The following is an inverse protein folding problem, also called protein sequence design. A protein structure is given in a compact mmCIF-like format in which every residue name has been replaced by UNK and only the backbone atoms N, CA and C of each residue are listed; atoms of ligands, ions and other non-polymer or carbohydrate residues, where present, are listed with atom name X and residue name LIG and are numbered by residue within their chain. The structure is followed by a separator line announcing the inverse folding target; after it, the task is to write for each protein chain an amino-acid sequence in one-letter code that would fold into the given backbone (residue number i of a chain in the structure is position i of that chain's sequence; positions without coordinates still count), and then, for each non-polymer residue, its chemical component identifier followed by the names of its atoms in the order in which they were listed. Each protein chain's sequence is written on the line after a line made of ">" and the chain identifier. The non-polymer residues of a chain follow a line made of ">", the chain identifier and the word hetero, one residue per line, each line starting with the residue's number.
data_IF_361537165070
#
_entry.id   IF_361537165070
#
_cell.length_a   1.000
_cell.length_b   1.000
_cell.length_c   1.000
_cell.angle_alpha   90.00
_cell.angle_beta   90.00
_cell.angle_gamma   90.00
#
_symmetry.space_group_name_H-M   'P 1'
#
loop_
_entity.id
_entity.type
_entity.pdbx_description
1 polymer ?
#
# COMPACT_ATOMS: atom_id res chain seq x y z
N UNK A 1 -24.58 -15.66 -29.39
CA UNK A 1 -24.09 -15.47 -28.75
C UNK A 1 -23.87 -13.74 -28.57
N UNK A 2 -24.18 -13.27 -27.65
CA UNK A 2 -24.11 -11.82 -27.87
C UNK A 2 -22.84 -10.88 -27.34
N UNK A 3 -22.07 -10.44 -28.03
CA UNK A 3 -21.27 -9.66 -27.61
C UNK A 3 -21.23 -8.66 -26.62
N UNK A 4 -20.61 -8.79 -25.38
CA UNK A 4 -20.09 -8.17 -24.52
C UNK A 4 -19.77 -6.25 -25.36
N UNK A 5 -21.03 -5.64 -24.71
CA UNK A 5 -20.01 -4.32 -25.65
C UNK A 5 -19.75 -3.70 -24.30
N UNK A 6 -18.19 -3.80 -24.61
CA UNK A 6 -17.26 -3.21 -23.43
C UNK A 6 -17.48 -1.49 -23.88
N UNK A 7 -18.66 -0.69 -22.97
CA UNK A 7 -18.21 0.79 -22.46
C UNK A 7 -17.35 0.72 -22.21
N UNK A 8 -16.16 1.36 -23.45
CA UNK A 8 -14.72 2.12 -22.71
C UNK A 8 -15.50 3.42 -22.15
N UNK A 9 -15.26 3.14 -20.69
CA UNK A 9 -15.48 4.56 -19.98
C UNK A 9 -14.52 5.48 -20.40
N UNK A 10 -14.79 6.40 -21.20
CA UNK A 10 -13.53 7.57 -21.91
C UNK A 10 -13.97 8.75 -20.55
N UNK A 11 -12.92 8.83 -19.91
CA UNK A 11 -13.28 9.77 -18.79
C UNK A 11 -13.09 10.83 -19.17
N UNK A 12 -12.09 11.41 -20.43
CA UNK A 12 -11.96 12.57 -20.71
C UNK A 12 -12.57 13.96 -20.35
N UNK A 13 -13.20 13.70 -19.99
CA UNK A 13 -14.53 15.13 -19.56
C UNK A 13 -14.37 15.33 -17.53
N UNK A 14 -13.62 14.33 -17.66
CA UNK A 14 -13.55 14.42 -16.12
C UNK A 14 -11.83 14.60 -15.15
N UNK A 15 -11.29 14.21 -16.37
CA UNK A 15 -9.92 13.89 -16.00
C UNK A 15 -9.13 16.03 -15.42
N UNK A 16 -9.74 17.11 -16.28
CA UNK A 16 -9.20 18.43 -15.58
C UNK A 16 -9.91 18.53 -14.55
N UNK A 17 -11.37 17.87 -13.95
CA UNK A 17 -11.31 18.57 -12.54
C UNK A 17 -10.25 17.87 -11.46
N UNK A 18 -9.35 16.87 -11.82
CA UNK A 18 -8.50 16.80 -11.17
C UNK A 18 -7.33 17.71 -10.90
N UNK A 19 -6.93 18.00 -12.54
CA UNK A 19 -6.00 19.11 -12.51
C UNK A 19 -6.41 20.68 -11.38
N UNK A 20 -8.04 21.03 -11.96
CA UNK A 20 -8.44 21.79 -10.82
C UNK A 20 -8.35 21.78 -9.84
N UNK A 21 -8.76 20.52 -9.26
CA UNK A 21 -8.38 20.24 -7.82
C UNK A 21 -7.22 20.57 -7.12
N UNK A 22 -6.09 20.17 -8.01
CA UNK A 22 -4.60 20.27 -7.72
C UNK A 22 -4.08 21.35 -7.77
N UNK A 23 -4.68 22.42 -8.58
CA UNK A 23 -4.15 23.81 -8.57
C UNK A 23 -4.98 24.47 -7.38
N UNK A 24 -6.36 23.94 -6.76
CA UNK A 24 -7.17 24.96 -5.72
C UNK A 24 -5.84 24.55 -4.51
N UNK A 25 -5.35 23.35 -4.43
CA UNK A 25 -4.32 22.56 -3.15
C UNK A 25 -3.18 23.64 -3.08
N UNK A 26 -2.48 23.81 -4.55
CA UNK A 26 -1.32 24.56 -4.68
C UNK A 26 -1.49 25.70 -4.32
N UNK A 27 -3.24 26.46 -4.87
CA UNK A 27 -3.27 27.71 -4.09
C UNK A 27 -3.33 28.32 -2.96
N UNK A 28 -3.72 26.99 -2.41
CA UNK A 28 -4.16 26.60 -0.93
C UNK A 28 -2.24 26.92 -0.14
N UNK A 29 -1.55 26.42 -0.67
CA UNK A 29 -0.21 26.17 -0.38
C UNK A 29 0.68 27.55 -0.16
N UNK A 30 0.19 28.28 -1.60
CA UNK A 30 1.03 29.38 -1.96
C UNK A 30 0.24 30.20 -0.71
N UNK A 31 -1.23 30.51 -0.65
CA UNK A 31 -1.82 31.30 0.16
C UNK A 31 -1.22 30.98 1.45
N UNK A 32 -0.70 30.34 2.16
CA UNK A 32 -0.43 29.56 3.50
C UNK A 32 1.31 30.74 3.65
N UNK A 33 2.21 30.46 2.36
CA UNK A 33 3.38 31.38 2.06
C UNK A 33 3.38 33.00 2.23
N UNK A 34 1.98 33.25 1.15
CA UNK A 34 2.02 34.37 0.95
C UNK A 34 2.09 35.19 2.16
N UNK A 35 0.83 34.69 3.14
CA UNK A 35 -0.08 35.39 4.42
C UNK A 35 0.91 34.88 6.15
N UNK A 36 2.39 34.97 5.49
CA UNK A 36 3.22 34.39 6.37
C UNK A 36 3.53 35.65 7.78
N UNK A 37 3.09 37.00 7.42
CA UNK A 37 3.21 37.83 8.66
C UNK A 37 2.15 37.86 9.10
N UNK A 38 0.55 37.36 8.60
CA UNK A 38 -0.69 36.90 9.62
C UNK A 38 -0.62 35.89 10.46
N UNK A 39 -1.54 36.31 11.85
CA UNK A 39 -1.48 35.43 12.41
C UNK A 39 -1.91 33.83 12.37
N UNK A 40 -1.21 33.05 13.00
CA UNK A 40 -1.18 31.12 12.93
C UNK A 40 -2.47 31.11 12.28
N UNK A 41 -3.30 31.55 13.09
CA UNK A 41 -4.60 31.00 12.53
C UNK A 41 -5.31 31.17 11.38
N UNK A 42 -5.58 32.45 10.74
CA UNK A 42 -5.37 32.88 9.27
C UNK A 42 -4.68 31.58 8.35
N UNK A 43 -3.13 31.70 8.71
CA UNK A 43 -2.19 31.26 7.83
C UNK A 43 -3.04 29.50 7.43
N UNK A 44 -3.34 29.28 8.97
CA UNK A 44 -3.87 27.84 8.91
C UNK A 44 -5.39 27.89 8.28
N UNK A 45 -6.35 28.52 8.14
CA UNK A 45 -7.28 28.32 7.46
C UNK A 45 -6.99 28.31 5.85
N UNK A 46 -5.94 29.15 5.20
CA UNK A 46 -5.78 29.01 3.63
C UNK A 46 -5.60 28.09 3.32
N UNK A 47 -4.53 27.27 4.01
CA UNK A 47 -4.06 25.38 3.79
C UNK A 47 -5.37 24.90 3.93
N UNK A 48 -6.05 24.76 5.01
CA UNK A 48 -7.34 23.86 5.10
C UNK A 48 -8.27 24.48 4.42
N UNK A 49 -8.79 25.36 4.17
CA UNK A 49 -9.76 25.63 2.89
C UNK A 49 -9.16 25.65 1.61
N UNK A 50 -7.70 25.74 1.34
CA UNK A 50 -7.86 24.97 -0.60
C UNK A 50 -7.44 23.42 -0.20
N UNK A 51 -7.46 22.94 1.15
CA UNK A 51 -7.29 21.02 0.89
C UNK A 51 -8.23 20.67 0.97
N UNK A 52 -9.13 21.45 1.58
CA UNK A 52 -10.71 20.89 1.33
C UNK A 52 -11.48 21.27 0.05
N UNK A 53 -11.46 21.80 -0.49
CA UNK A 53 -11.78 22.61 -1.51
C UNK A 53 -11.33 21.74 -2.68
N UNK A 54 -9.67 21.46 -2.87
CA UNK A 54 -9.24 20.06 -3.69
C UNK A 54 -10.14 19.35 -3.55
N UNK A 55 -9.84 18.60 -2.20
CA UNK A 55 -10.65 17.21 -1.97
C UNK A 55 -12.09 17.19 -2.37
N UNK A 56 -13.16 17.99 -2.30
CA UNK A 56 -14.25 18.25 -2.53
C UNK A 56 -13.97 18.00 -4.33
N UNK A 57 -13.81 18.71 -4.95
CA UNK A 57 -13.42 18.74 -6.49
C UNK A 57 -12.89 17.81 -6.91
N UNK A 58 -12.30 16.93 -6.08
CA UNK A 58 -11.68 15.37 -6.58
C UNK A 58 -12.64 14.39 -6.30
N UNK A 59 -13.19 14.59 -5.04
CA UNK A 59 -14.20 13.70 -4.86
C UNK A 59 -15.58 13.60 -5.47
N UNK A 60 -16.30 14.83 -6.16
CA UNK A 60 -16.77 14.98 -7.22
C UNK A 60 -16.20 14.23 -8.71
N UNK A 61 -15.37 14.56 -9.20
CA UNK A 61 -14.91 14.37 -10.39
C UNK A 61 -15.24 12.66 -10.83
N UNK A 62 -15.16 12.16 -12.42
CA UNK A 62 -15.41 11.25 -12.82
C UNK A 62 -14.12 10.66 -11.88
N UNK A 63 -13.26 10.48 -11.76
CA UNK A 63 -11.74 9.52 -11.60
C UNK A 63 -12.29 9.43 -9.85
N UNK A 64 -12.66 10.14 -9.42
CA UNK A 64 -12.75 10.52 -7.98
C UNK A 64 -14.24 9.35 -7.92
N UNK A 65 -15.36 9.45 -7.88
CA UNK A 65 -16.67 8.69 -7.92
C UNK A 65 -15.85 7.35 -8.39
N UNK A 66 -14.84 6.54 -9.12
CA UNK A 66 -14.58 5.74 -9.72
C UNK A 66 -14.17 5.04 -8.13
N UNK A 67 -13.03 5.74 -7.99
CA UNK A 67 -12.07 5.57 -6.91
C UNK A 67 -13.12 5.67 -5.67
N UNK A 68 -14.25 6.19 -5.17
CA UNK A 68 -14.72 5.63 -3.89
C UNK A 68 -15.36 4.19 -4.26
N UNK A 69 -15.75 4.19 -5.74
CA UNK A 69 -16.64 2.81 -5.88
C UNK A 69 -15.49 1.81 -5.62
N UNK A 70 -14.66 1.93 -6.31
CA UNK A 70 -13.65 0.55 -6.13
C UNK A 70 -13.27 0.48 -4.46
N UNK A 71 -12.89 1.28 -3.95
CA UNK A 71 -12.79 1.62 -2.36
C UNK A 71 -14.36 0.84 -1.90
N UNK A 72 -15.47 0.86 -1.95
CA UNK A 72 -16.76 0.16 -1.31
C UNK A 72 -16.48 -1.43 -1.47
N UNK A 73 -16.07 -1.91 -3.04
CA UNK A 73 -16.13 -3.34 -3.74
C UNK A 73 -14.97 -3.49 -2.93
N UNK A 74 -13.62 -3.29 -2.84
CA UNK A 74 -12.49 -3.61 -2.25
C UNK A 74 -13.08 -3.68 -0.56
N UNK A 75 -13.60 -3.28 0.03
CA UNK A 75 -14.02 -3.33 1.47
C UNK A 75 -15.03 -4.50 1.92
N UNK A 76 -15.78 -4.53 0.35
CA UNK A 76 -16.89 -5.36 0.96
C UNK A 76 -16.68 -6.51 0.36
N UNK A 77 -15.47 -6.87 -0.11
CA UNK A 77 -13.92 -8.18 -0.02
C UNK A 77 -13.37 -8.53 0.32
N UNK A 78 -12.89 -7.71 1.17
CA UNK A 78 -12.25 -7.42 2.42
C UNK A 78 -13.54 -8.46 3.31
N UNK A 79 -14.60 -8.42 3.62
CA UNK A 79 -15.37 -8.37 4.73
C UNK A 79 -15.90 -9.73 4.20
N UNK A 80 -15.20 -10.30 3.02
CA UNK A 80 -15.77 -11.96 2.43
C UNK A 80 -14.25 -12.85 2.66
N UNK A 81 -13.59 -11.85 3.49
CA UNK A 81 -11.99 -12.60 3.80
C UNK A 81 -12.76 -13.66 5.66
N UNK A 82 -12.66 -15.39 4.94
CA UNK A 82 -12.62 -15.71 6.15
C UNK A 82 -11.33 -15.35 6.93
N UNK A 83 -11.11 -14.10 8.02
CA UNK A 83 -9.34 -14.59 8.55
C UNK A 83 -9.44 -16.25 9.68
N UNK A 84 -8.22 -16.53 9.94
CA UNK A 84 -8.04 -17.70 10.30
C UNK A 84 -8.13 -17.56 11.59
N UNK A 85 -9.00 -18.84 12.63
CA UNK A 85 -8.73 -18.75 13.94
C UNK A 85 -7.81 -18.51 14.56
N UNK A 86 -7.67 -18.60 15.78
CA UNK A 86 -6.48 -18.31 16.70
C UNK A 86 -5.79 -19.81 16.60
N UNK A 87 -6.56 -20.51 16.80
CA UNK A 87 -5.84 -21.72 16.25
C UNK A 87 -5.08 -22.24 15.13
N UNK A 88 -5.81 -22.27 13.73
CA UNK A 88 -4.74 -21.93 12.64
C UNK A 88 -4.23 -21.05 12.68
N UNK A 89 -4.10 -19.98 12.87
CA UNK A 89 -3.15 -19.21 12.66
C UNK A 89 -1.73 -19.83 13.36
N UNK A 90 -1.72 -19.71 14.95
CA UNK A 90 -0.76 -20.75 15.65
C UNK A 90 -0.40 -21.68 14.88
N UNK A 91 -1.35 -22.50 14.39
CA UNK A 91 -0.93 -23.99 13.87
C UNK A 91 -0.02 -23.59 12.61
N UNK A 92 -0.30 -23.14 11.71
CA UNK A 92 0.32 -22.57 10.37
C UNK A 92 1.98 -21.76 10.91
N UNK A 93 1.91 -21.11 11.52
CA UNK A 93 2.98 -20.38 12.44
C UNK A 93 4.08 -21.46 12.64
N UNK A 94 3.41 -22.60 13.51
CA UNK A 94 4.17 -23.43 13.91
C UNK A 94 4.75 -24.60 13.06
N UNK A 95 3.92 -24.86 11.87
CA UNK A 95 4.25 -25.78 10.81
C UNK A 95 5.55 -25.13 10.29
N UNK A 96 5.47 -23.47 10.29
CA UNK A 96 6.69 -23.09 9.60
C UNK A 96 7.82 -22.65 10.25
N UNK A 97 7.86 -22.47 11.55
CA UNK A 97 8.76 -22.63 12.91
C UNK A 97 9.30 -24.20 12.81
N UNK A 98 8.50 -25.15 12.29
CA UNK A 98 9.04 -26.62 12.21
C UNK A 98 10.06 -27.01 11.02
N UNK A 99 9.45 -25.88 10.19
CA UNK A 99 10.21 -26.36 8.60
C UNK A 99 11.29 -25.52 9.02
N UNK A 100 11.54 -24.29 9.31
CA UNK A 100 12.77 -23.72 9.85
C UNK A 100 13.98 -24.33 10.75
N UNK A 101 13.48 -24.73 11.49
CA UNK A 101 14.16 -25.72 12.46
C UNK A 101 14.88 -26.85 11.61
N UNK A 102 13.99 -27.42 10.81
CA UNK A 102 14.78 -29.02 10.37
C UNK A 102 15.54 -28.35 9.46
N UNK A 103 15.53 -27.38 8.86
CA UNK A 103 16.00 -26.76 7.08
C UNK A 103 17.67 -26.09 8.27
N UNK A 104 17.38 -25.67 9.65
CA UNK A 104 18.46 -24.73 10.28
C UNK A 104 19.73 -26.27 10.88
N UNK A 105 19.14 -27.06 10.94
CA UNK A 105 19.53 -28.30 11.61
C UNK A 105 20.24 -28.59 10.03
N UNK A 106 19.41 -29.38 8.87
CA UNK A 106 19.83 -29.64 7.73
C UNK A 106 21.15 -29.31 7.28
N UNK A 107 21.01 -27.49 7.30
CA UNK A 107 22.09 -26.55 6.61
C UNK A 107 23.80 -26.92 7.90
N UNK A 108 23.35 -26.68 9.13
CA UNK A 108 24.23 -26.69 10.31
C UNK A 108 24.92 -28.18 10.25
N UNK A 109 24.36 -29.18 9.78
CA UNK A 109 25.10 -30.46 9.78
C UNK A 109 25.84 -30.48 7.96
N UNK A 110 25.20 -29.78 6.82
CA UNK A 110 26.58 -29.94 6.35
C UNK A 110 27.37 -29.44 5.72
N UNK A 111 27.21 -28.28 6.74
CA UNK A 111 28.18 -27.03 6.96
C UNK A 111 29.15 -27.70 7.51
N UNK A 112 29.40 -28.90 8.97
CA UNK A 112 30.00 -29.37 9.11
C UNK A 112 30.68 -30.64 8.83
N UNK A 113 29.53 -31.39 8.18
CA UNK A 113 30.37 -32.54 7.35
C UNK A 113 31.30 -31.50 6.11
N UNK A 114 30.89 -30.18 5.29
CA UNK A 114 31.70 -29.72 4.59
C UNK A 114 33.13 -29.32 5.56
N UNK A 115 33.14 -28.67 6.76
CA UNK A 115 34.05 -28.39 7.39
C UNK A 115 35.52 -29.50 7.80
N UNK A 116 34.50 -30.84 8.17
CA UNK A 116 34.94 -32.00 8.33
C UNK A 116 35.86 -32.74 7.34
N UNK A 117 35.14 -32.45 6.45
CA UNK A 117 35.47 -33.03 4.83
C UNK A 117 37.30 -32.31 4.40
N UNK A 118 36.84 -30.95 4.59
CA UNK A 118 37.90 -29.84 3.60
C UNK A 118 39.22 -29.70 5.00
N UNK A 119 38.87 -29.84 6.25
CA UNK A 119 40.17 -30.22 7.71
C UNK A 119 40.57 -31.56 7.19
N UNK A 120 40.18 -32.29 7.00
CA UNK A 120 40.55 -33.92 7.28
C UNK A 120 41.02 -34.49 5.85
N UNK A 121 40.65 -33.92 4.68
CA UNK A 121 41.16 -33.95 3.44
C UNK A 121 41.74 -33.49 2.55
N UNK A 122 41.82 -31.37 2.84
CA UNK A 122 42.68 -30.61 2.08
C UNK A 122 43.78 -30.16 3.59
N UNK A 123 43.30 -29.53 4.22
CA UNK A 123 44.64 -29.27 5.41
C UNK A 123 44.66 -30.49 6.48
N UNK A 124 45.10 -31.39 6.21
CA UNK A 124 45.31 -32.13 7.01
C UNK A 124 45.87 -32.23 8.33
N UNK A 125 45.61 -31.85 9.05
CA UNK A 125 45.75 -31.76 10.53
C UNK A 125 45.04 -32.68 11.25
N UNK A 126 45.64 -33.12 11.68
CA UNK A 126 45.15 -34.67 12.75
C UNK A 126 43.95 -34.26 13.69
#
# INVERSE_FOLDING_TARGET
>A
MANPNVETVNPSSGKWLLVVAFLLVVAGVIGFYLLAQQPGYVRAASLIGGLALGAGVALVSAPGQGFLEFARESYREVRKVVWPTRKEAGQMTGLVFAFVVIMAVFLWSADKLIEWVIFSLVLGWK
#
